data_IF_117078798698
#
_entry.id   IF_117078798698
#
_cell.length_a   1.000
_cell.length_b   1.000
_cell.length_c   1.000
_cell.angle_alpha   90.00
_cell.angle_beta   90.00
_cell.angle_gamma   90.00
#
_symmetry.space_group_name_H-M   'P 1'
#
loop_
_entity.id
_entity.type
_entity.pdbx_description
1 polymer ?
#
# COMPACT_ATOMS: atom_id res chain seq x y z
N UNK A 1 -24.23 -35.06 13.91
CA UNK A 1 -24.30 -33.66 14.88
C UNK A 1 -25.27 -32.40 13.92
N UNK A 2 -25.96 -32.28 14.20
CA UNK A 2 -26.82 -31.15 13.54
C UNK A 2 -26.09 -29.71 13.66
N UNK A 3 -25.83 -28.75 12.71
CA UNK A 3 -25.48 -27.38 13.07
C UNK A 3 -26.36 -26.56 13.68
N UNK A 4 -26.17 -25.22 14.63
CA UNK A 4 -27.64 -24.61 15.41
C UNK A 4 -26.77 -23.34 14.92
N UNK A 5 -27.82 -22.73 13.78
CA UNK A 5 -27.23 -21.31 13.31
C UNK A 5 -28.33 -20.51 14.22
N UNK A 6 -28.04 -19.50 15.15
CA UNK A 6 -28.74 -18.43 15.61
C UNK A 6 -29.34 -17.24 14.82
N UNK A 7 -30.29 -16.41 14.51
CA UNK A 7 -30.28 -15.20 14.42
C UNK A 7 -30.03 -14.17 15.11
N UNK A 8 -29.31 -13.12 14.92
CA UNK A 8 -29.09 -12.15 15.77
C UNK A 8 -29.77 -11.12 15.26
N UNK A 9 -30.84 -10.33 15.70
CA UNK A 9 -31.46 -9.57 15.34
C UNK A 9 -30.94 -7.78 15.78
N UNK A 10 -30.50 -6.99 15.19
CA UNK A 10 -30.05 -5.85 15.24
C UNK A 10 -28.00 -5.89 15.24
N UNK A 11 -27.80 -7.03 14.52
CA UNK A 11 -26.38 -6.89 15.09
C UNK A 11 -25.42 -5.37 15.15
N UNK A 12 -25.03 -4.79 16.15
CA UNK A 12 -24.36 -3.71 15.99
C UNK A 12 -23.16 -4.28 15.49
N UNK A 13 -22.42 -3.41 14.82
CA UNK A 13 -21.09 -4.03 13.96
C UNK A 13 -19.86 -2.67 14.39
N UNK A 14 -19.13 -2.12 15.41
CA UNK A 14 -18.27 -1.50 15.31
C UNK A 14 -17.27 -1.11 14.25
N UNK A 15 -17.12 -0.87 13.12
CA UNK A 15 -15.85 -0.67 12.27
C UNK A 15 -15.02 0.45 12.93
N UNK A 16 -13.92 0.30 13.12
CA UNK A 16 -12.50 1.43 13.54
C UNK A 16 -11.81 0.95 12.23
N UNK A 17 -11.79 2.15 11.42
CA UNK A 17 -10.87 2.60 10.97
C UNK A 17 -9.92 3.84 11.35
N UNK A 18 -8.25 2.77 11.87
CA UNK A 18 -7.45 3.74 11.70
C UNK A 18 -6.58 4.31 10.90
N UNK A 19 -7.30 5.98 10.58
CA UNK A 19 -6.65 6.67 10.17
C UNK A 19 -5.60 7.66 10.45
N UNK A 20 -5.01 7.28 11.29
CA UNK A 20 -3.64 7.50 11.93
C UNK A 20 -2.33 7.26 11.62
N UNK A 21 -2.68 6.14 10.54
CA UNK A 21 -1.60 5.92 9.63
C UNK A 21 -1.71 7.03 8.36
N UNK A 22 -2.10 8.04 8.93
CA UNK A 22 -2.41 8.66 7.76
C UNK A 22 -1.69 8.68 6.14
N UNK A 23 -2.54 9.80 5.58
CA UNK A 23 -1.92 9.76 4.02
C UNK A 23 -0.86 11.16 4.27
N UNK A 24 -0.15 11.05 4.94
CA UNK A 24 1.29 11.89 5.37
C UNK A 24 2.19 11.87 4.19
N UNK A 25 2.22 12.05 3.38
CA UNK A 25 3.23 12.30 2.05
C UNK A 25 4.06 13.52 2.51
N UNK A 26 4.69 13.86 3.91
CA UNK A 26 5.33 14.94 4.51
C UNK A 26 6.79 14.28 3.49
N UNK A 27 7.76 15.47 3.17
CA UNK A 27 8.79 15.44 2.87
C UNK A 27 9.72 14.92 3.26
N UNK A 28 9.71 14.91 4.60
CA UNK A 28 10.52 13.41 5.61
C UNK A 28 10.64 12.24 5.31
N UNK A 29 9.37 11.84 5.32
CA UNK A 29 8.75 10.28 5.21
C UNK A 29 9.19 10.13 3.96
N UNK A 30 8.60 10.99 2.79
CA UNK A 30 8.87 10.19 1.55
C UNK A 30 10.55 10.35 1.34
N UNK A 31 11.44 11.33 2.07
CA UNK A 31 12.75 10.94 2.23
C UNK A 31 13.24 9.93 2.58
N UNK A 32 12.30 9.65 3.96
CA UNK A 32 13.12 8.21 4.36
C UNK A 32 12.66 7.01 3.76
N UNK A 33 11.37 6.85 2.82
CA UNK A 33 11.06 6.00 2.19
C UNK A 33 12.45 5.86 0.71
N UNK A 34 12.50 7.17 0.06
CA UNK A 34 13.78 6.80 -0.97
C UNK A 34 15.04 6.28 -0.39
N UNK A 35 15.34 6.34 0.79
CA UNK A 35 16.78 6.35 1.34
C UNK A 35 16.22 4.79 1.81
N UNK A 36 15.39 4.20 2.16
CA UNK A 36 15.46 2.76 2.89
C UNK A 36 15.05 2.03 1.34
N UNK A 37 14.79 2.53 -0.19
CA UNK A 37 14.63 2.10 -1.09
C UNK A 37 16.15 2.32 -1.54
N UNK A 38 16.90 3.32 -1.53
CA UNK A 38 18.62 3.04 -2.04
C UNK A 38 19.75 1.85 -1.11
N UNK A 39 18.80 1.84 -0.08
CA UNK A 39 19.79 1.08 1.14
C UNK A 39 19.65 -0.48 0.87
N UNK A 40 18.33 -0.85 -0.15
CA UNK A 40 18.04 -2.10 -0.46
C UNK A 40 16.99 -2.65 0.38
N UNK A 41 16.57 -1.88 2.02
CA UNK A 41 15.91 -2.14 2.56
C UNK A 41 14.41 -2.06 1.69
N UNK A 42 13.94 -1.98 1.07
CA UNK A 42 13.18 -1.90 0.26
C UNK A 42 13.12 -2.40 -1.30
N UNK A 43 12.15 -3.27 -1.76
CA UNK A 43 12.02 -3.33 -3.30
C UNK A 43 11.53 -2.13 -3.96
N UNK A 44 11.56 -2.07 -5.49
CA UNK A 44 11.10 -1.07 -6.06
C UNK A 44 9.87 -1.48 -5.87
N UNK A 45 8.91 -2.48 -6.05
CA UNK A 45 7.86 -3.02 -6.34
C UNK A 45 7.27 -2.50 -4.48
N UNK A 46 7.96 -2.63 -3.48
CA UNK A 46 7.63 -2.28 -2.28
C UNK A 46 7.10 -0.50 -2.16
N UNK A 47 8.68 0.18 -2.84
CA UNK A 47 8.89 1.48 -2.91
C UNK A 47 7.07 2.18 -3.72
N UNK A 48 6.95 1.81 -4.66
CA UNK A 48 6.04 1.97 -5.73
C UNK A 48 4.80 1.54 -5.12
N UNK A 49 4.76 0.82 -4.54
CA UNK A 49 3.15 0.31 -3.42
C UNK A 49 2.79 1.59 -2.40
N UNK A 50 3.89 1.98 -1.83
CA UNK A 50 3.87 2.55 -0.36
C UNK A 50 3.89 4.16 -1.13
N UNK A 51 4.13 4.48 -2.11
CA UNK A 51 3.49 5.89 -3.03
C UNK A 51 2.79 6.35 -3.01
N UNK A 52 1.55 5.05 -3.20
CA UNK A 52 0.46 4.65 -4.61
C UNK A 52 -0.39 5.01 -2.88
N UNK A 53 0.01 4.41 -1.90
CA UNK A 53 -0.92 3.91 -0.47
C UNK A 53 -0.98 4.88 -0.08
N UNK A 54 0.32 6.32 -0.41
CA UNK A 54 -0.12 7.49 0.41
C UNK A 54 -0.11 8.79 -0.61
N UNK A 55 -0.76 8.11 -1.70
CA UNK A 55 -1.78 9.26 -2.85
C UNK A 55 -0.56 10.37 -3.08
N UNK A 56 0.84 10.03 -3.68
CA UNK A 56 2.09 10.47 -4.16
C UNK A 56 1.65 10.12 -5.62
N UNK A 57 1.68 8.97 -5.99
CA UNK A 57 0.84 8.48 -7.81
C UNK A 57 -0.28 8.60 -7.79
N UNK A 58 -0.32 9.35 -9.08
CA UNK A 58 -2.00 9.67 -9.82
C UNK A 58 -2.69 7.94 -9.16
N UNK A 59 -3.93 8.52 -9.62
CA UNK A 59 -5.30 7.34 -9.21
C UNK A 59 -5.24 6.57 -10.25
N UNK A 60 -4.43 6.32 -11.43
CA UNK A 60 -4.82 5.48 -12.56
C UNK A 60 -3.73 5.05 -12.47
N UNK A 61 -2.36 4.96 -11.81
CA UNK A 61 -1.19 4.30 -11.84
C UNK A 61 -1.43 3.00 -11.14
N UNK A 62 -1.00 1.85 -12.09
CA UNK A 62 -1.14 0.17 -11.51
C UNK A 62 0.08 -0.02 -11.77
N UNK A 63 0.85 -0.78 -10.94
CA UNK A 63 1.67 -1.27 -10.89
C UNK A 63 2.05 -2.63 -11.89
N UNK A 64 1.03 -3.50 -11.99
CA UNK A 64 0.69 -4.58 -12.78
C UNK A 64 1.04 -4.18 -14.45
N UNK A 65 -0.33 -3.55 -14.56
CA UNK A 65 0.09 -2.62 -15.93
C UNK A 65 1.28 -1.91 -16.61
N UNK A 66 2.49 -2.00 -15.74
CA UNK A 66 3.71 -1.68 -15.88
C UNK A 66 4.57 -2.67 -15.30
N UNK A 67 4.86 -3.44 -14.94
CA UNK A 67 5.73 -4.60 -14.68
C UNK A 67 6.55 -4.89 -15.65
N UNK A 68 6.29 -5.12 -16.91
CA UNK A 68 7.19 -5.13 -18.13
C UNK A 68 8.67 -4.07 -18.48
N UNK A 69 7.54 -2.97 -17.90
CA UNK A 69 8.72 -1.51 -18.28
C UNK A 69 9.43 -1.57 -16.56
N UNK A 70 8.84 -1.37 -15.52
CA UNK A 70 9.36 -1.27 -14.35
C UNK A 70 10.58 -2.92 -14.44
N UNK A 71 10.35 -4.15 -14.83
CA UNK A 71 11.57 -4.81 -15.17
C UNK A 71 12.39 -4.97 -15.51
N UNK A 72 12.30 -4.21 -16.97
CA UNK A 72 13.26 -3.69 -17.97
C UNK A 72 13.95 -2.20 -17.27
N UNK A 73 13.18 -1.46 -17.06
CA UNK A 73 13.97 -0.33 -16.43
C UNK A 73 15.15 0.04 -15.38
N UNK A 74 14.42 -1.44 -14.07
CA UNK A 74 15.21 -1.75 -13.22
C UNK A 74 16.54 -2.27 -13.22
N UNK A 75 17.02 -3.32 -14.70
CA UNK A 75 18.16 -3.87 -15.08
C UNK A 75 19.11 -2.87 -15.73
N UNK A 76 18.97 -1.82 -15.96
CA UNK A 76 19.60 -0.72 -16.90
C UNK A 76 20.56 0.32 -15.73
N UNK A 77 20.41 -0.09 -14.63
CA UNK A 77 21.35 0.69 -13.51
C UNK A 77 22.29 0.03 -13.08
#
# INVERSE_FOLDING_TARGET
MLARFSRVSNAQFACGINTEYGINASTEELQALATARANGGLSQFGYLAELKRRGTLRNDFNQEDNADRLATEYVAA
#
